data_IF_261574908376
#
_entry.id   IF_261574908376
#
_cell.length_a   1.000
_cell.length_b   1.000
_cell.length_c   1.000
_cell.angle_alpha   90.00
_cell.angle_beta   90.00
_cell.angle_gamma   90.00
#
_symmetry.space_group_name_H-M   'P 1'
#
loop_
_entity.id
_entity.type
_entity.pdbx_description
1 polymer ?
#
# COMPACT_ATOMS: atom_id res chain seq x y z
N UNK A 1 13.44 4.56 28.80
CA UNK A 1 14.23 4.57 27.29
C UNK A 1 12.89 4.24 26.37
N UNK A 2 11.49 4.99 26.82
CA UNK A 2 10.33 4.87 25.56
C UNK A 2 9.96 6.12 25.18
N UNK A 3 10.33 7.20 25.91
CA UNK A 3 10.18 8.55 25.66
C UNK A 3 10.85 9.19 24.58
N UNK A 4 11.67 8.63 24.13
CA UNK A 4 12.71 9.16 23.19
C UNK A 4 12.87 9.42 21.85
N UNK A 5 11.76 8.31 20.99
CA UNK A 5 11.88 8.60 19.83
C UNK A 5 10.61 8.77 19.11
N UNK A 6 9.20 8.71 20.32
CA UNK A 6 8.10 9.59 19.49
C UNK A 6 8.02 10.93 20.20
N UNK A 7 8.98 11.69 21.53
CA UNK A 7 9.14 12.97 21.42
C UNK A 7 10.21 13.56 20.93
N UNK A 8 10.74 13.04 19.80
CA UNK A 8 11.43 13.23 18.97
C UNK A 8 10.85 14.66 18.06
N UNK A 9 9.89 15.19 18.66
CA UNK A 9 9.22 16.24 18.12
C UNK A 9 10.01 17.24 18.10
N UNK A 10 10.49 17.74 16.26
CA UNK A 10 10.90 18.91 15.90
C UNK A 10 12.32 19.55 17.00
N UNK A 11 12.72 18.38 16.99
CA UNK A 11 14.50 18.50 16.48
C UNK A 11 15.41 17.67 15.57
N UNK A 12 14.82 17.79 14.42
CA UNK A 12 15.42 16.72 13.68
C UNK A 12 16.03 17.61 12.56
N UNK A 13 16.51 19.80 12.71
CA UNK A 13 17.38 19.76 11.81
C UNK A 13 17.41 21.28 13.04
N UNK A 14 18.76 21.61 13.69
CA UNK A 14 18.77 23.08 13.99
C UNK A 14 19.03 23.68 13.35
N UNK A 15 18.32 24.76 12.84
CA UNK A 15 18.62 25.77 11.55
C UNK A 15 18.10 25.97 10.32
N UNK A 16 17.87 24.55 9.59
CA UNK A 16 17.35 24.59 8.17
C UNK A 16 15.49 24.58 7.79
N UNK A 17 15.34 25.57 7.29
CA UNK A 17 13.80 25.64 7.16
C UNK A 17 13.19 24.37 6.92
N UNK A 18 12.15 23.92 7.32
CA UNK A 18 11.49 22.96 7.74
C UNK A 18 10.80 22.44 6.49
N UNK A 19 10.93 23.20 5.36
CA UNK A 19 11.25 22.64 3.54
C UNK A 19 11.95 21.90 3.50
N UNK A 20 13.33 22.51 3.23
CA UNK A 20 14.24 22.16 3.09
C UNK A 20 14.87 20.47 3.68
N UNK A 21 14.80 20.79 5.29
CA UNK A 21 14.63 19.65 6.03
C UNK A 21 13.69 18.55 5.61
N UNK A 22 12.46 18.83 5.28
CA UNK A 22 11.41 18.05 4.76
C UNK A 22 12.15 17.13 3.32
N UNK A 23 12.23 17.67 2.52
CA UNK A 23 12.70 17.39 1.25
C UNK A 23 13.82 17.00 0.98
N UNK A 24 15.44 16.94 1.94
CA UNK A 24 16.19 16.32 2.40
C UNK A 24 15.94 14.99 3.05
N UNK A 25 15.32 15.24 3.88
CA UNK A 25 14.33 13.49 4.61
C UNK A 25 13.75 12.67 3.58
N UNK A 26 12.75 13.39 3.02
CA UNK A 26 12.24 12.62 1.30
C UNK A 26 13.33 12.11 0.50
N UNK A 27 14.29 12.56 0.36
CA UNK A 27 15.39 11.92 -0.75
C UNK A 27 16.24 10.96 0.14
N UNK A 28 16.61 11.54 1.44
CA UNK A 28 17.72 10.29 2.14
C UNK A 28 16.52 8.81 2.85
N UNK A 29 15.08 9.05 2.78
CA UNK A 29 14.55 7.89 2.72
C UNK A 29 14.12 7.02 1.97
N UNK A 30 14.29 8.08 0.46
CA UNK A 30 13.87 7.20 -1.01
C UNK A 30 12.23 6.94 -0.86
N UNK A 31 11.54 7.28 -0.17
CA UNK A 31 10.27 7.08 0.30
C UNK A 31 8.89 7.47 -0.22
N UNK A 32 8.53 6.86 -1.56
CA UNK A 32 7.46 7.42 -2.35
C UNK A 32 6.33 7.84 -1.48
N UNK A 33 6.27 7.21 -0.47
CA UNK A 33 4.82 7.32 0.14
C UNK A 33 4.29 8.79 0.41
N UNK A 34 4.90 10.08 0.41
CA UNK A 34 4.59 11.18 1.00
C UNK A 34 4.15 11.97 -0.33
N UNK A 35 4.77 11.50 -1.44
CA UNK A 35 4.57 12.28 -2.75
C UNK A 35 3.10 11.13 -3.60
N UNK A 36 3.06 10.11 -3.30
CA UNK A 36 1.52 9.27 -3.39
C UNK A 36 0.25 9.80 -2.88
N UNK A 37 0.78 10.86 -1.41
CA UNK A 37 -0.20 10.83 -0.63
C UNK A 37 -0.92 12.46 -0.89
N UNK A 38 0.42 13.20 -1.59
CA UNK A 38 -0.02 14.69 -1.80
C UNK A 38 -0.88 14.85 -2.96
N UNK A 39 0.17 14.24 -4.00
CA UNK A 39 -0.27 14.35 -5.42
C UNK A 39 -1.56 13.85 -6.04
N UNK A 40 -2.46 14.40 -6.59
CA UNK A 40 -3.84 13.98 -6.97
C UNK A 40 -4.25 13.16 -7.06
N UNK A 41 -3.45 12.10 -8.73
CA UNK A 41 -3.67 11.20 -9.47
C UNK A 41 -3.12 9.69 -8.05
N UNK A 42 -2.21 10.04 -7.62
CA UNK A 42 -1.96 8.54 -6.99
C UNK A 42 -3.18 8.67 -5.52
N UNK A 43 -3.07 9.68 -5.04
CA UNK A 43 -3.93 9.77 -3.43
C UNK A 43 -5.62 9.17 -4.19
N UNK A 44 -6.06 9.73 -5.14
CA UNK A 44 -7.31 9.39 -5.77
C UNK A 44 -7.58 7.89 -6.53
N UNK A 45 -6.30 7.06 -6.85
CA UNK A 45 -6.06 5.74 -6.99
C UNK A 45 -6.45 4.92 -5.47
N UNK A 46 -5.67 5.04 -4.67
CA UNK A 46 -5.69 4.54 -3.57
C UNK A 46 -6.93 4.88 -2.63
N UNK A 47 -7.50 5.87 -2.72
CA UNK A 47 -9.00 6.36 -2.37
C UNK A 47 -9.73 5.02 -3.18
N UNK A 48 -9.62 4.94 -4.32
CA UNK A 48 -10.27 3.81 -4.97
C UNK A 48 -10.20 2.53 -4.38
N UNK A 49 -8.74 2.43 -4.59
CA UNK A 49 -8.85 0.88 -3.43
C UNK A 49 -9.21 0.51 -2.17
N UNK A 50 -9.10 1.92 -1.34
CA UNK A 50 -9.72 1.81 0.01
C UNK A 50 -10.99 0.95 -0.40
N UNK A 51 -11.81 2.01 -1.01
CA UNK A 51 -12.98 1.83 -1.09
C UNK A 51 -13.52 0.25 -2.01
N UNK A 52 -12.81 -0.26 -2.86
CA UNK A 52 -12.92 -1.84 -3.35
C UNK A 52 -12.68 -2.82 -1.52
N UNK A 53 -11.36 -2.51 -1.32
CA UNK A 53 -11.76 -3.19 0.20
C UNK A 53 -12.32 -2.81 1.03
N UNK A 54 -13.17 -2.04 1.77
CA UNK A 54 -14.44 -1.24 2.11
C UNK A 54 -15.11 -2.47 2.08
N UNK A 55 -15.54 -2.63 0.49
CA UNK A 55 -16.81 -3.30 -0.39
C UNK A 55 -16.65 -5.09 0.25
N UNK A 56 -15.13 -5.22 -0.08
CA UNK A 56 -15.14 -6.49 0.30
C UNK A 56 -14.92 -6.62 1.84
N UNK A 57 -15.27 -6.13 2.47
CA UNK A 57 -15.33 -6.25 4.38
C UNK A 57 -16.74 -6.21 4.28
N UNK A 58 -17.22 -5.03 3.90
CA UNK A 58 -18.79 -5.59 4.13
C UNK A 58 -19.59 -6.58 3.28
N UNK A 59 -18.92 -7.03 2.47
CA UNK A 59 -19.75 -8.27 1.64
C UNK A 59 -19.16 -8.95 2.84
N UNK A 60 -18.14 -9.37 3.08
CA UNK A 60 -17.43 -10.36 4.06
C UNK A 60 -18.58 -10.54 5.03
N UNK A 61 -18.51 -9.68 5.83
CA UNK A 61 -19.71 -9.28 6.97
C UNK A 61 -21.03 -9.71 6.70
N UNK A 62 -21.73 -9.16 5.42
CA UNK A 62 -22.95 -9.65 5.61
C UNK A 62 -23.28 -11.42 4.55
N UNK A 63 -22.49 -11.42 4.12
CA UNK A 63 -22.23 -13.40 4.17
C UNK A 63 -22.32 -13.78 5.51
N UNK A 64 -21.35 -13.78 6.52
CA UNK A 64 -21.31 -14.55 7.28
C UNK A 64 -21.87 -14.44 8.73
N UNK A 65 -22.57 -13.28 8.39
CA UNK A 65 -23.90 -13.18 9.16
C UNK A 65 -25.36 -14.03 8.79
N UNK A 66 -25.12 -13.69 7.12
CA UNK A 66 -26.50 -14.34 6.84
C UNK A 66 -26.30 -15.34 5.61
N UNK A 67 -25.12 -16.33 5.25
CA UNK A 67 -25.29 -17.25 5.08
C UNK A 67 -25.50 -18.56 5.50
N UNK A 68 -26.33 -19.48 5.29
CA UNK A 68 -26.66 -21.32 6.16
C UNK A 68 -25.65 -22.24 5.47
N UNK A 69 -24.65 -21.43 4.47
CA UNK A 69 -23.53 -22.42 3.81
C UNK A 69 -22.25 -22.28 4.61
N UNK A 70 -21.79 -23.59 5.12
CA UNK A 70 -20.44 -23.23 5.95
C UNK A 70 -19.39 -23.09 5.31
N UNK A 71 -19.46 -23.95 4.01
CA UNK A 71 -18.15 -24.07 3.35
C UNK A 71 -18.47 -22.32 2.71
N UNK A 72 -18.90 -21.75 2.20
CA UNK A 72 -19.23 -20.03 2.20
C UNK A 72 -19.04 -19.28 3.79
N UNK A 73 -19.06 -19.75 4.55
CA UNK A 73 -18.66 -19.21 5.60
C UNK A 73 -17.30 -19.33 5.67
N UNK A 74 -16.29 -20.32 5.42
CA UNK A 74 -15.10 -20.48 5.92
C UNK A 74 -14.33 -20.01 4.73
N UNK A 75 -14.85 -19.67 3.59
CA UNK A 75 -14.44 -18.79 2.68
C UNK A 75 -14.31 -17.57 2.89
N UNK A 76 -15.58 -17.65 3.05
CA UNK A 76 -15.04 -15.73 4.28
C UNK A 76 -14.81 -15.35 5.18
N UNK A 77 -14.59 -16.38 5.84
CA UNK A 77 -13.80 -16.26 6.85
C UNK A 77 -12.25 -15.95 6.63
N UNK A 78 -11.58 -16.47 5.92
CA UNK A 78 -10.21 -16.91 5.74
C UNK A 78 -10.01 -15.22 4.69
N UNK A 79 -11.29 -14.53 4.89
CA UNK A 79 -10.80 -13.26 3.47
C UNK A 79 -10.55 -12.08 4.82
N UNK A 80 -11.76 -12.52 5.96
CA UNK A 80 -11.88 -11.42 6.87
C UNK A 80 -10.59 -11.32 8.18
N UNK A 81 -10.33 -12.74 8.09
CA UNK A 81 -8.89 -12.58 9.10
C UNK A 81 -7.81 -12.19 8.33
N UNK A 82 -7.53 -12.16 6.85
CA UNK A 82 -6.47 -11.34 6.41
C UNK A 82 -7.16 -9.83 6.56
N UNK A 83 -8.05 -9.53 6.47
CA UNK A 83 -8.33 -7.54 6.75
C UNK A 83 -8.37 -7.18 8.00
N UNK A 84 -8.29 -8.23 8.92
CA UNK A 84 -8.39 -8.32 10.46
C UNK A 84 -6.92 -8.36 10.73
N UNK A 85 -6.62 -9.31 10.35
CA UNK A 85 -4.63 -9.19 10.68
C UNK A 85 -4.00 -7.81 10.21
N UNK A 86 -4.40 -6.72 9.46
CA UNK A 86 -3.90 -5.46 9.14
C UNK A 86 -3.43 -4.68 10.57
N UNK A 87 -1.91 -4.16 10.66
CA UNK A 87 -2.14 -3.11 11.49
C UNK A 87 -3.07 -1.50 11.13
N UNK A 88 -3.38 -1.64 10.47
CA UNK A 88 -3.79 -0.55 9.76
C UNK A 88 -5.07 -0.73 8.97
N UNK A 89 -6.18 -0.54 10.00
CA UNK A 89 -7.68 -0.45 9.15
C UNK A 89 -7.68 0.02 8.04
N UNK A 90 -8.67 -0.06 6.78
CA UNK A 90 -8.99 0.13 5.94
C UNK A 90 -9.52 1.71 6.10
N UNK A 91 -10.49 1.64 6.91
CA UNK A 91 -11.58 2.98 7.35
C UNK A 91 -10.30 4.03 8.32
N UNK A 92 -9.34 3.88 8.84
CA UNK A 92 -8.40 5.00 9.25
C UNK A 92 -7.63 5.50 8.16
N UNK A 93 -6.67 4.40 7.37
CA UNK A 93 -6.18 4.79 5.94
C UNK A 93 -7.13 5.71 4.88
N UNK A 94 -8.46 5.41 4.86
CA UNK A 94 -8.91 6.12 4.05
C UNK A 94 -9.21 7.69 4.81
N UNK A 95 -9.61 7.98 6.36
CA UNK A 95 -9.78 8.81 6.16
C UNK A 95 -8.58 9.60 6.65
N UNK A 96 -7.53 9.51 6.53
CA UNK A 96 -6.47 9.59 6.68
C UNK A 96 -5.86 10.98 5.20
N UNK A 97 -6.50 9.70 4.15
CA UNK A 97 -6.29 9.95 2.72
C UNK A 97 -7.52 11.34 2.49
N UNK A 98 -8.45 11.22 2.69
CA UNK A 98 -9.78 11.99 2.72
C UNK A 98 -9.21 13.44 3.70
N UNK A 99 -8.49 13.59 4.62
CA UNK A 99 -7.88 14.58 5.09
C UNK A 99 -7.25 15.39 4.64
N UNK A 100 -5.98 14.61 4.10
CA UNK A 100 -5.07 15.24 3.21
C UNK A 100 -5.72 15.51 1.72
N UNK A 101 -6.77 15.10 1.72
CA UNK A 101 -7.84 15.57 -0.16
C UNK A 101 -7.79 17.02 0.50
N UNK A 102 -8.97 17.11 1.57
CA UNK A 102 -9.43 18.46 1.61
C UNK A 102 -8.49 19.14 2.09
N UNK A 103 -7.20 18.99 2.46
CA UNK A 103 -6.17 20.11 3.36
C UNK A 103 -5.48 20.31 1.58
N UNK A 104 -5.05 20.01 0.82
CA UNK A 104 -4.57 20.12 -0.53
C UNK A 104 -5.47 21.13 -1.06
N UNK A 105 -7.06 20.49 -1.34
CA UNK A 105 -7.65 21.53 -1.87
C UNK A 105 -7.49 22.90 -1.64
N UNK A 106 -7.70 22.93 -0.09
CA UNK A 106 -7.88 24.51 0.63
C UNK A 106 -6.29 24.98 0.44
N UNK A 107 -5.19 24.32 0.34
CA UNK A 107 -3.88 24.63 0.45
C UNK A 107 -3.99 25.72 -0.81
N UNK A 108 -4.26 25.24 -2.16
CA UNK A 108 -4.51 25.35 -3.44
C UNK A 108 -5.37 26.43 -4.01
N UNK A 109 -6.26 26.40 -3.22
CA UNK A 109 -7.27 27.15 -3.27
C UNK A 109 -6.92 28.79 -2.58
N UNK A 110 -6.33 28.74 -1.20
CA UNK A 110 -5.54 29.98 -0.50
C UNK A 110 -4.81 30.66 -1.34
N UNK A 111 -3.79 29.74 -1.74
CA UNK A 111 -3.26 30.42 -3.05
C UNK A 111 -3.55 30.71 -4.15
N UNK A 112 -4.89 30.79 -4.70
CA UNK A 112 -5.18 31.48 -6.01
C UNK A 112 -4.49 30.34 -7.08
N UNK A 113 -4.22 28.70 -6.89
CA UNK A 113 -3.18 28.56 -8.03
C UNK A 113 -4.03 28.06 -8.81
N UNK A 114 -3.89 28.19 -10.39
CA UNK A 114 -4.70 27.35 -11.34
C UNK A 114 -4.35 26.28 -11.26
N UNK A 115 -5.10 25.43 -11.94
CA UNK A 115 -5.50 24.06 -12.45
C UNK A 115 -4.31 23.65 -13.34
N UNK A 116 -3.58 24.81 -14.23
CA UNK A 116 -3.15 23.74 -14.86
C UNK A 116 -1.58 24.14 -14.19
N UNK A 117 -0.97 25.28 -13.48
CA UNK A 117 -0.09 25.61 -12.52
C UNK A 117 -0.05 24.53 -11.50
N UNK A 118 -1.39 23.76 -11.10
CA UNK A 118 -1.21 22.43 -9.92
C UNK A 118 -0.58 21.63 -10.55
N UNK A 119 -1.59 21.45 -11.77
CA UNK A 119 -0.82 19.72 -12.73
C UNK A 119 0.21 20.32 -12.92
N UNK A 120 0.84 20.83 -13.14
CA UNK A 120 2.67 21.24 -13.56
C UNK A 120 3.47 20.78 -12.18
N UNK A 121 3.04 21.89 -11.15
CA UNK A 121 3.40 21.42 -9.60
C UNK A 121 3.42 19.98 -9.09
N UNK A 122 1.94 19.63 -9.41
CA UNK A 122 2.28 17.99 -9.38
C UNK A 122 3.18 17.07 -10.00
N UNK A 123 3.45 17.33 -11.24
CA UNK A 123 4.21 16.30 -11.99
C UNK A 123 5.53 16.59 -11.51
N UNK A 124 5.82 17.85 -11.57
CA UNK A 124 6.92 18.32 -10.82
C UNK A 124 7.47 17.59 -9.59
N UNK A 125 6.38 17.95 -8.20
CA UNK A 125 6.63 17.14 -7.57
C UNK A 125 7.18 15.72 -7.64
N UNK A 126 6.14 15.08 -8.78
CA UNK A 126 6.49 13.51 -8.39
C UNK A 126 7.51 12.80 -9.72
N UNK A 127 8.05 13.51 -10.40
CA UNK A 127 8.96 13.21 -11.16
C UNK A 127 10.29 13.55 -10.57
N UNK A 128 10.48 14.84 -9.91
CA UNK A 128 11.94 15.53 -9.18
C UNK A 128 11.84 15.47 -7.76
N UNK A 129 11.07 15.02 -7.05
CA UNK A 129 10.86 15.01 -5.45
C UNK A 129 10.50 16.60 -4.75
N UNK A 130 10.31 17.37 -5.82
CA UNK A 130 10.69 18.68 -5.30
C UNK A 130 9.20 19.18 -4.83
N UNK A 131 8.80 19.11 -3.38
CA UNK A 131 7.67 19.83 -2.82
C UNK A 131 6.96 21.04 -3.23
N UNK A 132 6.00 21.49 -3.40
CA UNK A 132 5.45 22.83 -3.99
C UNK A 132 5.17 23.66 -2.74
N UNK A 133 5.98 24.74 -2.14
CA UNK A 133 5.26 25.42 -1.34
C UNK A 133 3.74 25.39 -0.89
N UNK A 134 3.01 25.57 -1.43
CA UNK A 134 1.63 25.78 -1.39
C UNK A 134 1.56 24.56 -0.42
N UNK A 135 2.15 23.40 -0.42
CA UNK A 135 1.70 22.49 0.07
C UNK A 135 2.31 22.04 1.25
N UNK A 136 3.20 22.87 2.19
CA UNK A 136 4.02 23.31 3.33
C UNK A 136 2.50 23.41 4.51
N UNK A 137 1.60 23.62 4.68
CA UNK A 137 0.87 23.41 5.22
C UNK A 137 -0.31 22.02 5.84
N UNK A 138 -0.04 21.58 4.87
CA UNK A 138 -0.74 20.34 4.40
C UNK A 138 0.06 19.12 5.27
N UNK A 139 2.09 19.13 4.92
CA UNK A 139 2.75 18.24 5.34
C UNK A 139 2.53 18.66 6.90
N UNK A 140 3.26 19.65 6.95
CA UNK A 140 2.76 19.98 8.44
C UNK A 140 1.67 19.87 9.65
N UNK A 141 0.68 19.65 8.64
CA UNK A 141 -0.48 19.05 9.40
C UNK A 141 -0.94 18.05 9.44
N UNK A 142 -0.17 16.77 8.63
CA UNK A 142 -0.60 15.69 8.44
C UNK A 142 0.62 15.46 9.32
N UNK A 143 1.96 15.29 9.57
CA UNK A 143 2.85 15.17 10.64
C UNK A 143 2.73 15.41 11.87
N UNK A 144 1.98 16.49 12.07
CA UNK A 144 1.52 17.23 13.26
C UNK A 144 0.43 16.62 14.24
N UNK A 145 -0.79 16.42 13.34
CA UNK A 145 -2.12 16.41 13.69
C UNK A 145 -2.23 15.12 13.32
N UNK A 146 -2.66 14.58 12.11
CA UNK A 146 -3.53 13.53 11.59
C UNK A 146 -2.56 12.22 12.32
N UNK A 147 -1.59 11.96 11.91
CA UNK A 147 -0.40 11.17 11.96
C UNK A 147 -0.70 10.69 13.69
N UNK A 148 -0.66 11.85 14.32
CA UNK A 148 -0.35 12.11 15.90
C UNK A 148 -1.80 11.64 16.62
N UNK A 149 -2.95 12.01 15.68
CA UNK A 149 -4.64 10.93 16.14
C UNK A 149 -4.40 9.42 15.76
N UNK A 150 -3.73 9.30 14.70
CA UNK A 150 -4.18 7.81 14.30
C UNK A 150 -3.01 7.27 15.26
N UNK A 151 -1.60 7.47 15.67
CA UNK A 151 -1.07 6.88 16.65
C UNK A 151 -1.92 6.07 17.76
N UNK A 152 -2.46 7.03 18.44
CA UNK A 152 -3.40 6.62 19.15
C UNK A 152 -5.08 5.53 18.68
N UNK A 153 -4.80 5.45 17.83
CA UNK A 153 -5.31 4.16 17.20
C UNK A 153 -5.23 3.31 16.83
N UNK A 154 -3.87 3.14 16.55
CA UNK A 154 -2.99 2.23 15.97
C UNK A 154 -2.08 1.52 16.99
N UNK A 155 -1.45 -0.01 16.91
CA UNK A 155 -0.93 -0.28 17.61
C UNK A 155 0.68 0.38 16.92
N UNK A 156 1.60 1.20 17.34
CA UNK A 156 2.67 1.31 16.55
C UNK A 156 3.91 0.26 16.52
N UNK A 157 3.76 -0.54 17.35
CA UNK A 157 4.41 -1.92 17.34
C UNK A 157 4.11 -2.65 16.35
N UNK A 158 2.79 -3.05 16.46
CA UNK A 158 2.70 -3.83 15.39
C UNK A 158 2.71 -3.18 14.01
N UNK A 159 2.47 -2.66 13.67
CA UNK A 159 3.00 -1.49 12.46
C UNK A 159 4.54 -1.69 11.82
N UNK A 160 5.15 -1.04 12.95
CA UNK A 160 6.93 -0.96 12.55
C UNK A 160 7.13 -2.23 12.72
N UNK A 161 6.81 -3.46 13.44
CA UNK A 161 7.48 -4.97 12.80
C UNK A 161 6.69 -5.77 11.88
N UNK A 162 5.55 -5.13 11.47
CA UNK A 162 5.41 -6.17 10.05
C UNK A 162 6.52 -6.00 8.91
N UNK A 163 6.40 -7.02 8.65
CA UNK A 163 7.43 -7.55 7.80
C UNK A 163 6.49 -7.25 6.07
N UNK A 164 7.31 -6.20 5.32
CA UNK A 164 7.11 -5.91 4.33
C UNK A 164 7.74 -6.42 2.87
N UNK A 165 8.99 -7.39 3.25
CA UNK A 165 9.86 -7.49 2.51
C UNK A 165 9.36 -8.47 0.75
N UNK A 166 7.98 -8.87 1.57
CA UNK A 166 7.85 -9.63 0.04
C UNK A 166 6.61 -8.72 -0.60
N UNK A 167 6.75 -7.57 -0.71
CA UNK A 167 5.99 -6.50 -1.33
C UNK A 167 7.17 -5.86 -2.51
N UNK A 168 8.62 -6.59 -1.88
CA UNK A 168 9.46 -6.01 -2.67
C UNK A 168 9.66 -4.87 -2.94
N UNK A 169 8.56 -3.30 -2.15
CA UNK A 169 8.66 -2.28 -2.39
C UNK A 169 10.12 -1.79 -2.45
N UNK A 170 11.12 -1.94 -1.40
CA UNK A 170 12.28 -1.88 -0.74
C UNK A 170 13.76 -2.32 -1.26
N UNK A 171 14.88 -1.45 -1.35
CA UNK A 171 15.78 -1.68 -1.95
C UNK A 171 16.83 -2.59 -0.64
N UNK A 172 16.01 -2.93 0.84
CA UNK A 172 16.88 -3.15 1.77
C UNK A 172 17.54 -5.13 1.29
N UNK A 173 18.40 -4.81 2.45
CA UNK A 173 18.94 -6.32 2.37
C UNK A 173 18.21 -7.21 3.03
N UNK A 174 16.79 -7.24 3.45
CA UNK A 174 15.91 -8.13 3.97
C UNK A 174 14.87 -8.18 2.96
N UNK A 175 14.32 -7.27 2.09
CA UNK A 175 14.01 -6.96 1.10
C UNK A 175 14.64 -8.05 0.13
N UNK A 176 15.60 -7.85 -0.46
CA UNK A 176 16.60 -8.40 -1.77
C UNK A 176 16.62 -10.18 -1.25
N UNK A 177 16.79 -10.27 0.17
CA UNK A 177 17.47 -11.56 0.67
C UNK A 177 15.81 -12.75 0.47
N UNK A 178 14.97 -11.86 0.56
CA UNK A 178 13.51 -12.69 0.30
C UNK A 178 13.37 -12.78 -0.79
N UNK A 179 13.88 -12.11 -1.79
CA UNK A 179 13.46 -12.28 -3.00
C UNK A 179 14.54 -13.44 -4.02
N UNK A 180 15.03 -13.58 -3.16
CA UNK A 180 16.27 -14.86 -3.88
C UNK A 180 15.86 -16.37 -3.55
N UNK A 181 15.70 -16.01 -2.26
CA UNK A 181 15.14 -17.13 -1.26
C UNK A 181 13.35 -17.65 -1.90
N UNK A 182 12.54 -16.71 -2.07
CA UNK A 182 11.29 -16.96 -2.03
C UNK A 182 10.27 -16.38 -3.60
N UNK A 183 10.26 -17.24 -3.90
CA UNK A 183 9.38 -16.85 -5.24
C UNK A 183 7.78 -16.29 -4.63
N UNK A 184 7.10 -15.93 -4.85
CA UNK A 184 5.33 -15.05 -4.68
C UNK A 184 4.63 -15.62 -5.84
N UNK A 185 3.38 -16.59 -5.31
CA UNK A 185 2.53 -16.29 -6.37
C UNK A 185 1.94 -15.11 -6.94
N UNK A 186 2.00 -14.69 -8.24
CA UNK A 186 1.22 -13.68 -8.85
C UNK A 186 -0.03 -13.40 -8.32
N UNK A 187 -0.69 -14.54 -8.66
CA UNK A 187 -2.48 -14.29 -8.09
C UNK A 187 -2.92 -14.58 -6.86
N UNK A 188 -2.41 -15.32 -6.17
CA UNK A 188 -2.58 -15.47 -4.91
C UNK A 188 -1.91 -14.57 -4.19
N UNK A 189 -0.79 -13.96 -4.28
CA UNK A 189 0.23 -12.90 -3.61
C UNK A 189 0.17 -13.65 -2.29
N UNK A 190 0.72 -14.76 -2.23
CA UNK A 190 1.75 -15.99 -1.23
C UNK A 190 3.14 -16.80 -1.57
N UNK A 191 3.81 -16.81 -0.70
CA UNK A 191 4.99 -17.68 -0.92
C UNK A 191 4.53 -18.82 -1.24
N UNK A 192 5.69 -19.24 -2.78
CA UNK A 192 5.02 -20.92 -2.97
C UNK A 192 6.29 -21.42 -2.44
N UNK A 193 6.00 -22.91 -2.05
CA UNK A 193 6.67 -23.58 -1.45
C UNK A 193 8.08 -24.09 -2.52
N UNK A 194 9.02 -24.83 -2.35
CA UNK A 194 10.17 -24.62 -3.09
C UNK A 194 9.99 -25.88 -4.37
N UNK A 195 8.93 -26.97 -3.53
CA UNK A 195 8.76 -28.19 -4.51
C UNK A 195 7.78 -28.09 -5.00
N UNK A 196 6.55 -26.68 -5.61
CA UNK A 196 5.37 -26.34 -6.07
C UNK A 196 5.64 -26.53 -7.22
N UNK A 197 5.07 -27.28 -8.37
CA UNK A 197 5.17 -26.69 -10.18
C UNK A 197 4.99 -25.84 -10.18
N UNK A 198 5.47 -25.30 -10.57
CA UNK A 198 5.83 -23.61 -11.23
C UNK A 198 4.89 -23.00 -12.95
N UNK A 199 4.50 -22.42 -13.16
CA UNK A 199 4.35 -21.39 -14.58
C UNK A 199 4.56 -20.10 -14.40
N UNK A 200 5.61 -19.66 -15.28
CA UNK A 200 6.21 -18.39 -15.79
C UNK A 200 5.45 -17.32 -16.68
N UNK A 201 5.33 -16.23 -16.32
CA UNK A 201 4.67 -15.47 -17.42
C UNK A 201 5.66 -15.25 -18.74
N UNK A 202 5.31 -15.42 -19.63
CA UNK A 202 6.12 -14.92 -20.98
C UNK A 202 6.89 -13.77 -21.26
N UNK A 203 5.39 -12.86 -20.89
CA UNK A 203 6.06 -11.40 -20.60
C UNK A 203 6.58 -10.96 -19.49
N UNK A 204 5.65 -10.48 -18.20
CA UNK A 204 6.53 -10.08 -17.41
C UNK A 204 7.14 -11.37 -16.59
N UNK A 205 7.26 -12.05 -16.76
CA UNK A 205 8.37 -13.09 -15.77
C UNK A 205 7.53 -13.50 -14.65
N UNK A 206 6.54 -12.99 -14.17
CA UNK A 206 5.86 -13.23 -13.14
C UNK A 206 5.60 -15.08 -12.58
N UNK A 207 5.89 -15.25 -11.83
CA UNK A 207 5.31 -16.93 -11.67
C UNK A 207 4.15 -17.17 -10.69
N UNK A 208 3.33 -18.44 -10.70
CA UNK A 208 2.40 -18.65 -9.82
C UNK A 208 2.37 -20.16 -9.72
N UNK A 209 1.69 -20.68 -8.97
CA UNK A 209 1.58 -21.99 -8.56
C UNK A 209 1.13 -22.81 -10.04
N UNK A 210 0.79 -24.06 -10.24
CA UNK A 210 0.39 -24.42 -11.48
C UNK A 210 -0.56 -25.55 -10.30
N UNK A 211 -1.65 -24.60 -10.26
CA UNK A 211 -2.80 -25.24 -9.34
C UNK A 211 -3.27 -26.30 -10.43
N UNK A 212 -2.79 -27.30 -10.66
CA UNK A 212 -4.00 -28.42 -11.52
C UNK A 212 -5.23 -28.22 -10.62
N UNK A 213 -6.40 -28.29 -11.41
CA UNK A 213 -7.63 -28.26 -10.97
C UNK A 213 -8.03 -29.20 -9.65
N UNK A 214 -7.58 -29.39 -8.88
CA UNK A 214 -7.63 -30.01 -7.50
C UNK A 214 -9.20 -29.42 -6.98
N UNK A 215 -10.15 -30.18 -6.51
CA UNK A 215 -10.92 -29.61 -5.79
C UNK A 215 -10.54 -28.88 -4.50
N UNK A 216 -11.28 -27.67 -4.29
CA UNK A 216 -10.78 -26.55 -3.48
C UNK A 216 -10.11 -25.50 -3.76
N UNK A 217 -9.99 -25.24 -5.19
CA UNK A 217 -9.73 -24.02 -5.98
C UNK A 217 -10.33 -23.35 -6.40
N UNK A 218 -10.48 -21.59 -6.31
CA UNK A 218 -11.98 -21.18 -6.46
C UNK A 218 -11.83 -20.92 -7.56
N UNK A 219 -13.24 -20.89 -8.21
CA UNK A 219 -13.31 -20.39 -9.94
C UNK A 219 -12.61 -19.28 -10.12
N UNK A 220 -12.39 -18.06 -9.86
CA UNK A 220 -11.86 -17.27 -9.83
C UNK A 220 -10.21 -17.25 -9.86
N UNK A 221 -9.64 -17.95 -9.40
CA UNK A 221 -8.12 -18.62 -9.64
C UNK A 221 -8.30 -19.20 -10.71
N UNK A 222 -8.93 -20.57 -10.88
CA UNK A 222 -8.98 -21.67 -12.16
C UNK A 222 -8.99 -20.69 -13.38
N UNK A 223 -9.78 -19.54 -13.55
CA UNK A 223 -10.04 -18.60 -14.70
C UNK A 223 -9.26 -17.86 -14.24
N UNK A 224 -8.45 -17.24 -13.87
CA UNK A 224 -6.96 -16.19 -13.74
C UNK A 224 -5.69 -16.78 -14.37
N UNK A 225 -5.67 -18.24 -13.99
CA UNK A 225 -4.58 -19.55 -14.51
C UNK A 225 -4.30 -19.33 -16.65
N UNK A 226 -5.60 -19.00 -16.80
CA UNK A 226 -5.75 -18.95 -18.07
C UNK A 226 -4.42 -17.56 -18.62
N UNK A 227 -4.46 -16.84 -18.45
CA UNK A 227 -3.83 -15.63 -19.00
C UNK A 227 -2.80 -15.06 -17.44
N UNK A 228 -2.37 -14.05 -17.59
CA UNK A 228 -1.05 -13.22 -16.92
C UNK A 228 -2.20 -12.41 -16.35
N UNK A 229 -1.75 -12.01 -15.31
CA UNK A 229 -2.09 -10.54 -14.86
C UNK A 229 -1.65 -8.98 -15.77
N UNK A 230 -0.86 -9.53 -16.83
CA UNK A 230 0.04 -8.46 -17.91
C UNK A 230 -1.08 -8.63 -19.17
N UNK A 231 -1.67 -9.94 -19.23
CA UNK A 231 -2.45 -10.61 -20.56
C UNK A 231 -1.86 -11.67 -21.51
N UNK A 232 -0.41 -11.96 -21.14
CA UNK A 232 0.20 -12.89 -21.75
C UNK A 232 0.14 -14.00 -21.05
N UNK A 233 0.17 -15.05 -21.92
CA UNK A 233 0.22 -17.01 -21.74
C UNK A 233 1.49 -17.26 -20.56
N UNK A 234 1.08 -18.26 -19.78
CA UNK A 234 1.47 -19.04 -18.42
C UNK A 234 2.46 -20.27 -19.33
N UNK A 235 2.94 -20.04 -18.85
CA UNK A 235 4.40 -21.20 -19.69
C UNK A 235 4.74 -22.21 -18.29
N UNK A 236 4.92 -23.63 -18.59
CA UNK A 236 5.05 -24.38 -17.26
C UNK A 236 6.63 -24.24 -17.32
N UNK A 237 7.21 -24.10 -16.05
CA UNK A 237 8.58 -24.43 -15.44
C UNK A 237 8.85 -24.96 -14.59
N UNK A 238 10.30 -25.85 -14.89
CA UNK A 238 10.42 -27.01 -13.53
C UNK A 238 11.84 -25.77 -12.85
N UNK A 239 11.32 -26.24 -11.24
CA UNK A 239 12.26 -25.28 -10.92
C UNK A 239 13.66 -25.60 -10.91
N UNK A 240 14.78 -24.91 -10.74
CA UNK A 240 15.98 -24.77 -11.40
C UNK A 240 16.78 -24.88 -10.19
#
# INVERSE_FOLDING_TARGET
>A
MKESLFNRKVELFPGLPLLQSLTEKATESNSCALFLVLASIPRTFLRYNSRGLRGLDETAQKILANSTDDDQKQVFHSLKDIIDASPVKVKNFERILADVDASVKAAYQSQSVSTEDRAAAEKEMLVNADIPDALMPVISRLLTTILNGLGNEIDPAALYFEDPSWLGLSDDESSDAFRRTCIIDALRKIPLAPDTSLRRCTRCCAHMADLLPHKGVSIWVTSMQRMCLCGSLWMLVKHA
#
